data_IF_531249900447
#
_entry.id   IF_531249900447
#
_cell.length_a   1.000
_cell.length_b   1.000
_cell.length_c   1.000
_cell.angle_alpha   90.00
_cell.angle_beta   90.00
_cell.angle_gamma   90.00
#
_symmetry.space_group_name_H-M   'P 1'
#
loop_
_entity.id
_entity.type
_entity.pdbx_description
1 polymer ?
#
# COMPACT_ATOMS: atom_id res chain seq x y z
N UNK A 1 -24.53 -23.74 -46.36
CA UNK A 1 -25.86 -22.75 -46.27
C UNK A 1 -24.95 -21.71 -45.25
N UNK A 2 -24.61 -20.41 -46.18
CA UNK A 2 -24.95 -19.09 -45.80
C UNK A 2 -23.22 -18.82 -45.02
N UNK A 3 -21.99 -18.38 -46.00
CA UNK A 3 -21.15 -17.70 -45.85
C UNK A 3 -21.46 -16.48 -45.99
N UNK A 4 -20.94 -15.73 -45.03
CA UNK A 4 -21.16 -14.03 -45.07
C UNK A 4 -19.53 -13.71 -46.12
N UNK A 5 -19.88 -12.87 -46.92
CA UNK A 5 -19.22 -12.38 -48.03
C UNK A 5 -18.53 -10.76 -47.07
N UNK A 6 -17.57 -10.61 -47.41
CA UNK A 6 -16.51 -9.58 -47.23
C UNK A 6 -16.75 -8.43 -48.70
N UNK A 7 -17.36 -7.53 -47.99
CA UNK A 7 -17.24 -6.56 -49.39
C UNK A 7 -15.72 -6.05 -50.05
N UNK A 8 -15.57 -6.20 -51.04
CA UNK A 8 -14.13 -5.72 -51.89
C UNK A 8 -13.90 -4.26 -52.84
N UNK A 9 -12.98 -3.82 -52.16
CA UNK A 9 -12.82 -2.61 -53.26
C UNK A 9 -13.23 -0.94 -52.79
N UNK A 10 -13.23 -0.08 -51.98
CA UNK A 10 -13.08 1.24 -52.01
C UNK A 10 -11.93 1.64 -52.90
N UNK A 11 -11.97 1.82 -54.07
CA UNK A 11 -11.72 2.49 -55.09
C UNK A 11 -11.11 3.91 -54.49
N UNK A 12 -9.67 3.83 -54.23
CA UNK A 12 -8.48 5.04 -53.33
C UNK A 12 -8.72 6.64 -54.86
N UNK A 13 -9.99 7.19 -54.43
CA UNK A 13 -10.00 8.08 -55.33
C UNK A 13 -8.58 9.55 -55.12
N UNK A 14 -7.65 9.40 -55.60
CA UNK A 14 -6.70 10.18 -55.09
C UNK A 14 -7.33 12.22 -55.94
N UNK A 15 -8.19 12.33 -54.51
CA UNK A 15 -8.50 14.11 -54.49
C UNK A 15 -7.28 14.68 -54.31
N UNK A 16 -6.76 15.50 -55.36
CA UNK A 16 -5.38 16.33 -55.06
C UNK A 16 -5.77 17.59 -54.06
N UNK A 17 -4.97 17.91 -53.00
CA UNK A 17 -5.31 18.74 -51.74
C UNK A 17 -5.82 19.79 -52.43
N UNK A 18 -6.93 20.52 -52.33
CA UNK A 18 -7.31 21.74 -52.88
C UNK A 18 -6.44 22.82 -51.68
N UNK A 19 -5.35 23.18 -51.79
CA UNK A 19 -4.80 24.45 -51.22
C UNK A 19 -6.12 25.30 -50.81
N UNK A 20 -6.50 25.30 -49.67
CA UNK A 20 -7.25 26.47 -49.23
C UNK A 20 -6.15 27.71 -49.13
N UNK A 21 -6.28 28.22 -50.06
CA UNK A 21 -5.51 29.46 -50.28
C UNK A 21 -6.43 30.54 -50.47
N UNK A 22 -7.71 30.82 -49.55
CA UNK A 22 -8.51 32.04 -49.09
C UNK A 22 -8.27 32.44 -47.71
N UNK A 23 -7.56 33.29 -47.32
CA UNK A 23 -7.65 34.09 -46.12
C UNK A 23 -8.50 33.78 -45.31
N UNK A 24 -8.79 32.92 -44.42
CA UNK A 24 -10.17 33.28 -43.53
C UNK A 24 -10.12 34.72 -43.23
N UNK A 25 -10.52 35.75 -43.71
CA UNK A 25 -11.09 36.93 -43.76
C UNK A 25 -12.50 36.87 -42.71
N UNK A 26 -12.50 36.75 -41.24
CA UNK A 26 -13.88 36.85 -40.76
C UNK A 26 -13.45 36.14 -38.86
N UNK A 27 -12.20 35.60 -38.81
CA UNK A 27 -11.76 35.71 -37.36
C UNK A 27 -11.65 37.08 -36.64
N UNK A 28 -12.81 37.41 -36.21
CA UNK A 28 -12.53 38.71 -35.40
C UNK A 28 -11.24 38.34 -33.94
N UNK A 29 -10.84 38.89 -33.48
CA UNK A 29 -9.63 38.98 -32.45
C UNK A 29 -10.50 38.27 -31.22
N UNK A 30 -10.26 37.29 -30.81
CA UNK A 30 -10.70 36.45 -29.68
C UNK A 30 -10.45 37.79 -28.17
N UNK A 31 -11.59 38.30 -28.13
CA UNK A 31 -10.76 38.75 -26.78
C UNK A 31 -10.87 38.21 -25.52
N UNK A 32 -9.73 38.06 -25.16
CA UNK A 32 -9.43 37.62 -23.94
C UNK A 32 -9.56 37.95 -22.58
N UNK A 33 -10.22 37.93 -21.83
CA UNK A 33 -10.89 38.79 -20.54
C UNK A 33 -10.21 37.94 -19.39
N UNK A 34 -9.02 38.81 -18.92
CA UNK A 34 -8.27 38.57 -17.80
C UNK A 34 -9.02 39.62 -16.47
N UNK A 35 -9.85 38.60 -16.01
CA UNK A 35 -10.78 39.48 -14.79
C UNK A 35 -9.82 39.69 -13.79
N UNK A 36 -9.85 41.58 -13.87
CA UNK A 36 -8.85 42.39 -12.88
C UNK A 36 -9.44 41.92 -11.51
N UNK A 37 -8.73 41.06 -10.98
CA UNK A 37 -8.94 41.21 -9.27
C UNK A 37 -8.31 42.40 -8.72
N UNK A 38 -8.88 42.30 -7.62
CA UNK A 38 -8.49 44.01 -6.52
C UNK A 38 -7.48 43.64 -6.66
N UNK A 39 -5.89 44.20 -5.83
CA UNK A 39 -4.88 43.54 -4.92
C UNK A 39 -5.46 43.00 -3.70
N UNK A 40 -4.78 42.52 -3.69
CA UNK A 40 -5.15 41.50 -1.97
C UNK A 40 -4.64 42.60 -1.36
N UNK A 41 -5.02 43.36 -0.25
CA UNK A 41 -4.58 43.70 0.58
C UNK A 41 -3.34 43.09 1.59
N UNK A 42 -2.62 43.76 2.47
CA UNK A 42 -1.45 43.23 3.10
C UNK A 42 -1.81 42.25 4.18
N UNK A 43 -3.03 42.18 4.53
CA UNK A 43 -3.48 40.82 5.50
C UNK A 43 -3.62 39.28 4.46
N UNK A 44 -4.50 39.76 3.46
CA UNK A 44 -4.78 38.20 2.76
C UNK A 44 -3.12 38.43 1.93
N UNK A 45 -2.37 38.97 1.39
CA UNK A 45 -1.41 38.23 0.93
C UNK A 45 -0.42 37.77 2.10
N UNK A 46 -0.45 38.26 2.96
CA UNK A 46 0.40 37.60 4.50
C UNK A 46 -0.27 36.00 4.48
N UNK A 47 -1.91 35.51 4.31
CA UNK A 47 -2.42 35.04 5.11
C UNK A 47 -2.10 33.82 3.86
N UNK A 48 -2.39 34.51 2.25
CA UNK A 48 -2.06 33.29 1.08
C UNK A 48 -0.45 32.48 1.17
N UNK A 49 0.41 33.76 1.60
CA UNK A 49 1.84 33.44 1.64
C UNK A 49 1.94 32.19 2.86
N UNK A 50 1.04 32.44 4.15
CA UNK A 50 0.99 31.42 5.17
C UNK A 50 1.14 30.18 4.73
N UNK A 51 -0.36 30.41 3.77
CA UNK A 51 -0.79 29.19 3.25
C UNK A 51 -0.15 27.89 2.47
N UNK A 52 0.78 29.09 1.43
CA UNK A 52 1.53 28.74 0.36
C UNK A 52 2.75 28.09 0.97
N UNK A 53 3.70 28.96 2.34
CA UNK A 53 4.67 28.39 3.02
C UNK A 53 4.33 26.80 3.53
N UNK A 54 3.08 26.77 4.17
CA UNK A 54 2.76 25.92 4.68
C UNK A 54 2.46 23.89 4.02
N UNK A 55 1.77 24.66 3.04
CA UNK A 55 1.53 23.39 2.14
C UNK A 55 2.77 23.28 1.16
N UNK A 56 3.37 24.28 0.93
CA UNK A 56 5.31 23.56 0.24
C UNK A 56 5.56 22.89 1.45
N UNK A 57 5.79 22.87 2.71
CA UNK A 57 6.83 22.34 3.81
C UNK A 57 5.76 21.13 3.48
N UNK A 58 4.93 20.98 3.90
CA UNK A 58 4.28 19.37 3.85
C UNK A 58 4.00 18.84 2.29
N UNK A 59 4.07 19.12 1.51
CA UNK A 59 4.44 18.76 0.26
C UNK A 59 6.14 18.35 0.36
N UNK A 60 7.29 18.56 0.68
CA UNK A 60 8.48 18.85 0.76
C UNK A 60 8.62 17.81 1.68
N UNK A 61 7.84 17.49 2.69
CA UNK A 61 7.75 15.84 3.89
C UNK A 61 7.08 14.98 2.83
N UNK A 62 6.12 15.21 2.31
CA UNK A 62 5.83 14.05 1.41
C UNK A 62 6.66 13.68 0.25
N UNK A 63 7.67 14.32 -0.07
CA UNK A 63 7.70 14.20 -1.12
C UNK A 63 9.42 13.34 -0.91
N UNK A 64 9.94 13.61 0.49
CA UNK A 64 11.12 12.62 1.29
C UNK A 64 10.50 11.65 1.94
N UNK A 65 9.16 11.37 1.97
CA UNK A 65 8.63 10.15 2.11
C UNK A 65 8.46 9.14 1.67
N UNK A 66 8.02 9.67 0.10
CA UNK A 66 7.68 8.26 -0.62
C UNK A 66 9.14 7.81 -1.47
N UNK A 67 10.23 8.90 -1.53
CA UNK A 67 11.66 8.68 -2.42
C UNK A 67 12.32 7.48 -1.46
N UNK A 68 12.49 7.69 -0.25
CA UNK A 68 12.46 6.26 0.53
C UNK A 68 12.39 5.00 -0.56
N UNK A 69 11.47 4.78 -0.45
CA UNK A 69 10.92 3.69 -1.41
C UNK A 69 10.73 3.55 -3.04
N UNK A 70 11.76 4.44 -3.55
CA UNK A 70 11.74 4.61 -4.63
C UNK A 70 13.34 4.69 -5.60
N UNK A 71 14.01 3.41 -5.49
CA UNK A 71 15.38 3.25 -6.24
C UNK A 71 15.24 2.78 -7.73
N UNK A 72 16.02 2.84 -8.55
CA UNK A 72 16.69 2.86 -10.07
C UNK A 72 16.99 0.96 -9.40
N UNK A 73 16.32 -0.19 -10.29
CA UNK A 73 16.75 -1.47 -10.26
C UNK A 73 17.46 -1.85 -11.85
N UNK A 74 18.90 -2.26 -11.48
CA UNK A 74 19.35 -2.51 -12.71
C UNK A 74 20.04 -3.89 -12.93
N UNK A 75 19.84 -4.69 -11.77
CA UNK A 75 20.22 -5.96 -11.68
C UNK A 75 19.21 -6.84 -10.43
N UNK A 76 19.74 -8.40 -10.19
CA UNK A 76 19.07 -8.71 -8.76
C UNK A 76 19.91 -8.17 -7.50
N UNK A 77 21.09 -7.37 -7.25
CA UNK A 77 21.55 -7.20 -6.39
C UNK A 77 21.28 -5.44 -5.70
N UNK A 78 20.04 -5.11 -6.99
CA UNK A 78 19.36 -3.98 -6.42
C UNK A 78 17.69 -4.03 -5.33
N UNK A 79 17.85 -5.92 -5.51
CA UNK A 79 16.82 -6.02 -4.80
C UNK A 79 16.74 -6.79 -3.33
N UNK A 80 15.78 -6.48 -2.91
CA UNK A 80 15.80 -7.10 -1.38
C UNK A 80 14.62 -7.66 -0.96
N UNK A 81 15.17 -8.63 -0.58
CA UNK A 81 13.53 -10.12 -0.22
C UNK A 81 13.68 -9.76 1.51
N UNK A 82 12.79 -9.85 2.14
CA UNK A 82 12.68 -9.73 3.71
C UNK A 82 11.51 -10.73 3.90
N UNK A 83 11.79 -12.56 3.85
CA UNK A 83 10.83 -12.98 4.71
C UNK A 83 11.02 -13.08 5.79
N UNK A 84 9.20 -13.48 6.30
CA UNK A 84 8.84 -13.60 7.49
C UNK A 84 7.89 -14.88 7.85
N UNK A 85 7.78 -15.59 6.66
CA UNK A 85 7.07 -16.89 7.70
C UNK A 85 7.61 -17.75 6.60
N UNK A 86 7.89 -19.04 6.73
CA UNK A 86 8.39 -20.01 6.60
C UNK A 86 6.80 -20.84 6.78
N UNK A 87 5.98 -21.07 5.91
CA UNK A 87 4.60 -21.60 5.45
C UNK A 87 4.24 -22.99 5.63
N UNK A 88 5.20 -23.62 4.85
CA UNK A 88 5.02 -24.96 4.39
C UNK A 88 6.63 -25.25 4.05
N UNK A 89 6.28 -26.67 4.12
CA UNK A 89 7.79 -27.91 3.61
C UNK A 89 6.95 -29.26 2.91
N UNK A 90 7.51 -29.85 2.48
CA UNK A 90 6.99 -31.01 2.39
C UNK A 90 6.43 -31.78 3.47
N UNK A 91 5.29 -32.46 3.47
CA UNK A 91 4.10 -32.57 4.49
C UNK A 91 3.99 -32.26 5.47
N UNK A 92 4.30 -30.74 5.76
CA UNK A 92 4.15 -29.92 6.95
C UNK A 92 4.10 -28.14 7.03
N UNK A 93 2.92 -27.96 7.44
CA UNK A 93 2.61 -26.74 8.03
C UNK A 93 3.38 -26.13 8.96
N UNK A 94 3.79 -25.13 9.44
CA UNK A 94 4.59 -24.44 10.24
C UNK A 94 3.64 -23.62 11.38
N UNK A 95 2.31 -23.88 11.15
CA UNK A 95 1.06 -22.81 11.89
C UNK A 95 1.19 -23.02 13.15
N UNK A 96 1.83 -24.66 14.06
CA UNK A 96 2.03 -24.62 15.04
C UNK A 96 3.30 -24.04 15.70
N UNK A 97 4.45 -23.24 14.90
CA UNK A 97 5.48 -22.66 15.23
C UNK A 97 5.14 -21.07 15.29
N UNK A 98 6.15 -20.54 16.79
CA UNK A 98 5.34 -18.97 17.15
C UNK A 98 6.58 -17.91 15.70
N UNK A 99 5.70 -17.02 15.78
CA UNK A 99 6.36 -16.38 15.47
C UNK A 99 8.05 -15.86 15.27
N UNK A 100 8.89 -16.25 16.69
CA UNK A 100 9.51 -16.11 16.69
C UNK A 100 10.63 -17.30 16.08
N UNK A 101 10.47 -18.27 16.16
CA UNK A 101 10.95 -19.52 15.44
C UNK A 101 11.06 -19.16 13.76
N UNK A 102 10.03 -18.76 13.05
CA UNK A 102 9.95 -18.08 11.80
C UNK A 102 11.11 -17.08 11.40
N UNK A 103 11.00 -16.13 11.88
CA UNK A 103 12.10 -14.65 11.91
C UNK A 103 13.57 -15.61 12.21
N UNK A 104 13.77 -16.47 13.19
CA UNK A 104 14.81 -16.76 13.43
C UNK A 104 15.31 -18.04 12.36
N UNK A 105 14.42 -18.79 11.82
CA UNK A 105 14.58 -19.69 10.90
C UNK A 105 14.78 -19.02 9.80
N UNK A 106 14.47 -18.17 9.02
CA UNK A 106 14.79 -17.44 7.91
C UNK A 106 15.80 -16.52 7.85
N UNK A 107 16.33 -16.00 9.07
CA UNK A 107 17.43 -15.10 9.84
C UNK A 107 18.63 -16.21 8.99
N UNK A 108 18.61 -17.57 9.30
CA UNK A 108 19.55 -18.02 9.18
C UNK A 108 19.71 -18.45 7.51
N UNK A 109 18.76 -18.28 6.47
CA UNK A 109 18.94 -18.33 5.15
C UNK A 109 19.36 -16.97 4.38
N UNK A 110 19.17 -15.41 5.60
CA UNK A 110 19.70 -14.12 5.24
C UNK A 110 21.74 -14.71 5.53
N UNK A 111 22.15 -15.21 6.21
CA UNK A 111 23.69 -15.40 5.88
C UNK A 111 24.08 -15.91 4.60
N UNK A 112 23.19 -16.37 4.06
CA UNK A 112 23.75 -17.32 2.69
C UNK A 112 23.27 -16.74 1.66
N UNK A 113 22.79 -15.14 1.58
CA UNK A 113 22.44 -14.58 0.44
C UNK A 113 22.31 -13.24 0.46
N UNK A 114 22.85 -12.20 0.08
CA UNK A 114 23.02 -11.06 -0.21
C UNK A 114 21.51 -10.80 -0.35
N UNK A 115 21.10 -11.39 -1.57
CA UNK A 115 19.54 -11.20 -1.70
C UNK A 115 18.23 -10.89 -0.78
N UNK A 116 18.76 -11.62 0.20
CA UNK A 116 18.20 -12.04 1.87
C UNK A 116 17.96 -11.58 2.83
N UNK A 117 17.34 -10.25 3.40
CA UNK A 117 17.44 -9.50 4.61
C UNK A 117 16.66 -10.24 5.72
N UNK A 118 17.68 -10.00 7.01
CA UNK A 118 17.41 -10.24 8.53
C UNK A 118 16.13 -9.17 8.60
N UNK A 119 15.08 -9.55 9.24
CA UNK A 119 14.03 -9.09 9.64
C UNK A 119 14.12 -8.35 10.79
N UNK A 120 14.21 -7.07 11.14
CA UNK A 120 14.89 -6.77 12.34
C UNK A 120 13.19 -6.70 13.40
N UNK A 121 13.40 -6.99 15.05
CA UNK A 121 11.91 -7.66 15.42
C UNK A 121 12.65 -7.40 17.14
N UNK A 122 11.85 -6.88 17.62
CA UNK A 122 11.42 -6.76 19.32
C UNK A 122 10.25 -7.80 20.06
N UNK A 123 10.48 -8.26 21.20
CA UNK A 123 9.59 -9.17 22.02
C UNK A 123 9.06 -8.19 22.78
N UNK A 124 8.04 -8.09 23.05
CA UNK A 124 7.34 -6.95 24.15
C UNK A 124 6.33 -8.13 24.79
N UNK A 125 6.25 -7.73 26.60
CA UNK A 125 5.23 -8.75 26.68
C UNK A 125 4.57 -6.95 27.54
N UNK A 126 3.27 -7.24 26.76
CA UNK A 126 2.25 -6.53 27.08
C UNK A 126 1.95 -5.81 28.47
N UNK A 127 2.78 -6.57 29.78
CA UNK A 127 2.49 -6.35 30.83
C UNK A 127 3.62 -5.54 31.63
N UNK A 128 4.69 -5.28 30.77
CA UNK A 128 5.94 -4.83 31.31
C UNK A 128 5.90 -3.47 30.99
N UNK A 129 5.64 -2.45 31.58
CA UNK A 129 5.77 -1.08 30.90
C UNK A 129 7.02 -0.47 30.47
N UNK A 130 8.13 -1.22 30.93
CA UNK A 130 9.43 -0.94 30.42
C UNK A 130 9.64 -1.84 29.01
N UNK A 131 9.20 -3.02 28.45
CA UNK A 131 9.40 -3.59 27.43
C UNK A 131 8.40 -2.64 26.78
N UNK A 132 7.02 -2.29 27.12
CA UNK A 132 6.41 -1.47 25.95
C UNK A 132 6.95 -0.17 25.70
N UNK A 133 8.02 0.83 26.75
CA UNK A 133 7.81 1.88 26.54
C UNK A 133 9.81 1.42 25.33
N UNK A 134 10.24 0.81 25.54
CA UNK A 134 11.23 0.51 24.98
C UNK A 134 11.22 0.21 23.47
N UNK A 135 9.82 -0.84 23.33
CA UNK A 135 9.16 -0.71 22.18
C UNK A 135 9.14 0.43 21.29
N UNK A 136 8.32 1.54 21.63
CA UNK A 136 7.78 2.23 20.99
C UNK A 136 9.02 3.42 20.78
N UNK A 137 10.22 3.31 21.46
CA UNK A 137 11.38 4.24 21.51
C UNK A 137 12.19 3.38 20.24
N UNK A 138 12.47 2.35 19.87
CA UNK A 138 12.17 1.48 18.96
C UNK A 138 11.68 2.07 17.58
N UNK A 139 10.41 2.20 17.36
CA UNK A 139 9.47 2.33 16.32
C UNK A 139 9.57 3.86 16.01
N UNK A 140 10.33 4.55 17.48
CA UNK A 140 10.42 6.06 16.80
C UNK A 140 11.52 6.21 16.08
N UNK A 141 12.32 5.67 16.53
CA UNK A 141 14.12 5.88 16.01
C UNK A 141 13.64 5.06 14.31
N UNK A 142 13.07 3.51 14.29
CA UNK A 142 12.96 3.62 13.12
C UNK A 142 11.92 4.15 11.86
N UNK A 143 10.64 4.76 12.37
CA UNK A 143 10.20 5.87 11.59
C UNK A 143 10.88 6.56 10.98
N UNK A 144 11.62 7.36 12.38
CA UNK A 144 12.55 8.95 12.11
C UNK A 144 13.53 8.50 10.92
N UNK A 145 14.23 7.17 11.18
CA UNK A 145 14.67 6.90 10.17
C UNK A 145 14.06 6.27 8.45
N UNK A 146 12.89 6.90 8.35
CA UNK A 146 12.21 6.36 7.42
C UNK A 146 11.40 5.37 7.20
N UNK A 147 11.75 4.34 7.91
CA UNK A 147 10.76 3.11 7.49
C UNK A 147 9.10 3.28 7.62
N UNK A 148 8.48 2.27 7.38
CA UNK A 148 7.23 2.86 7.29
C UNK A 148 6.69 2.48 8.85
N UNK A 149 7.27 1.66 9.47
CA UNK A 149 6.43 1.49 10.70
C UNK A 149 6.87 -0.37 11.12
N UNK A 150 6.02 -0.22 12.01
CA UNK A 150 5.90 -2.10 12.41
C UNK A 150 4.74 -2.87 12.63
N UNK A 151 4.85 -4.04 11.95
CA UNK A 151 3.91 -5.12 12.47
C UNK A 151 3.64 -5.97 13.32
N UNK A 152 2.55 -5.88 14.23
CA UNK A 152 2.51 -6.31 15.47
C UNK A 152 2.05 -7.28 15.58
N UNK A 153 2.20 -8.67 16.49
CA UNK A 153 1.76 -9.87 16.10
C UNK A 153 1.46 -10.84 17.02
N UNK A 154 0.67 -11.37 17.66
CA UNK A 154 0.50 -12.29 18.40
C UNK A 154 1.81 -12.99 18.63
N UNK A 155 2.52 -13.47 20.00
CA UNK A 155 3.49 -14.28 19.68
C UNK A 155 3.47 -16.29 18.69
N UNK A 156 1.97 -16.64 19.09
CA UNK A 156 1.43 -17.85 18.51
C UNK A 156 0.75 -17.22 16.79
N UNK A 157 1.00 -18.32 16.42
CA UNK A 157 0.84 -17.72 14.53
C UNK A 157 -0.93 -17.53 14.09
N UNK A 158 -1.13 -18.29 15.08
CA UNK A 158 -2.83 -18.69 15.57
C UNK A 158 -3.19 -18.36 16.61
N UNK A 159 -3.36 -17.63 17.28
CA UNK A 159 -4.13 -16.91 18.80
C UNK A 159 -5.47 -16.93 18.72
N UNK A 160 -5.98 -17.39 19.44
CA UNK A 160 -7.28 -17.19 20.17
C UNK A 160 -7.36 -16.20 21.73
N UNK A 161 -8.52 -15.36 22.13
CA UNK A 161 -8.29 -15.05 22.86
C UNK A 161 -10.16 -15.10 23.19
N UNK A 162 -10.76 -14.73 24.51
CA UNK A 162 -12.53 -14.89 25.06
C UNK A 162 -13.14 -15.05 23.93
N UNK A 163 -12.71 -14.01 23.19
CA UNK A 163 -13.98 -13.46 21.91
C UNK A 163 -13.79 -14.54 20.63
N UNK A 164 -12.58 -15.42 20.68
CA UNK A 164 -12.31 -16.55 19.42
C UNK A 164 -11.04 -16.09 18.67
N UNK A 165 -10.81 -16.29 17.25
CA UNK A 165 -9.82 -15.74 16.69
C UNK A 165 -9.02 -14.27 16.64
N UNK A 166 -7.53 -14.18 16.97
CA UNK A 166 -7.37 -12.92 17.27
C UNK A 166 -6.98 -12.36 15.73
N UNK A 167 -6.41 -11.01 15.76
CA UNK A 167 -6.20 -10.67 14.18
C UNK A 167 -4.32 -11.60 14.39
N UNK A 168 -3.95 -11.66 13.15
CA UNK A 168 -2.79 -12.69 12.98
C UNK A 168 -1.94 -10.96 12.95
N UNK A 169 -1.78 -10.02 12.85
CA UNK A 169 -0.99 -9.27 12.31
C UNK A 169 -2.19 -7.63 12.90
N UNK A 170 -1.41 -6.58 13.22
CA UNK A 170 -1.97 -5.20 13.51
C UNK A 170 -0.60 -4.59 12.93
N UNK A 171 -0.51 -3.40 11.97
CA UNK A 171 0.18 -2.45 10.94
C UNK A 171 0.07 -1.62 11.85
N UNK A 172 1.46 -0.74 12.33
CA UNK A 172 1.40 0.45 12.94
C UNK A 172 2.33 1.14 12.27
N UNK A 173 1.85 1.73 11.38
CA UNK A 173 2.81 3.07 10.48
C UNK A 173 3.28 4.48 10.84
N UNK A 174 4.25 4.91 10.44
CA UNK A 174 5.03 6.06 10.97
C UNK A 174 4.68 7.39 10.31
N UNK A 175 4.13 8.27 11.23
CA UNK A 175 4.14 9.91 10.71
C UNK A 175 4.20 10.25 9.73
N UNK A 176 5.45 9.83 9.21
CA UNK A 176 5.69 10.89 7.98
C UNK A 176 5.65 9.44 6.50
N UNK A 177 5.32 8.45 6.78
CA UNK A 177 5.12 7.27 5.97
C UNK A 177 3.75 7.70 5.75
N UNK A 178 2.60 7.73 6.62
CA UNK A 178 1.15 7.97 6.63
C UNK A 178 0.87 9.63 5.68
N UNK A 179 1.74 10.12 5.67
CA UNK A 179 1.52 11.24 4.60
C UNK A 179 1.43 10.83 3.19
N UNK A 180 2.29 9.86 2.28
CA UNK A 180 1.77 8.83 1.42
C UNK A 180 0.34 8.14 1.13
N UNK A 181 0.03 8.25 2.12
CA UNK A 181 -1.21 7.45 2.06
C UNK A 181 -2.44 8.26 2.57
N UNK A 182 -2.33 9.34 3.75
CA UNK A 182 -3.37 10.38 3.97
C UNK A 182 -3.62 12.12 3.44
N UNK A 183 -2.27 11.93 2.45
CA UNK A 183 -2.02 13.54 1.90
C UNK A 183 -0.99 13.99 2.73
N UNK A 184 -0.41 14.65 1.87
CA UNK A 184 1.04 15.75 2.56
C UNK A 184 0.60 16.35 3.95
N UNK A 185 -0.69 16.87 3.98
CA UNK A 185 -1.08 17.96 4.87
C UNK A 185 -1.71 17.36 6.12
N UNK A 186 -1.88 16.04 6.06
CA UNK A 186 -2.86 14.87 6.48
C UNK A 186 -2.95 15.36 8.29
N UNK A 187 -1.26 15.85 8.85
CA UNK A 187 -1.06 16.15 10.14
C UNK A 187 -1.58 17.47 10.79
N UNK A 188 -2.56 18.33 9.70
CA UNK A 188 -3.12 19.27 10.47
C UNK A 188 -3.77 19.26 11.41
N UNK A 189 -4.47 20.12 12.13
CA UNK A 189 -5.13 20.09 13.65
C UNK A 189 -7.00 19.75 12.59
N UNK A 190 -7.17 20.38 11.63
CA UNK A 190 -8.57 19.81 10.78
C UNK A 190 -8.59 18.84 10.41
N UNK A 191 -7.22 18.19 9.74
CA UNK A 191 -7.36 17.19 9.28
C UNK A 191 -7.65 15.48 9.54
N UNK A 192 -6.77 15.91 10.80
CA UNK A 192 -6.42 15.01 11.85
C UNK A 192 -7.87 14.53 12.64
N UNK A 193 -8.14 15.26 13.36
CA UNK A 193 -9.33 15.00 14.04
C UNK A 193 -10.44 14.64 13.35
N UNK A 194 -10.59 14.77 11.64
CA UNK A 194 -11.61 13.90 10.97
C UNK A 194 -10.93 12.56 10.63
N UNK A 195 -9.65 12.23 10.49
CA UNK A 195 -9.33 10.92 10.62
C UNK A 195 -9.06 10.23 11.41
N UNK A 196 -9.12 10.55 12.94
CA UNK A 196 -9.00 10.11 13.69
C UNK A 196 -10.89 8.86 14.15
N UNK A 197 -11.71 9.49 13.56
CA UNK A 197 -12.79 8.91 13.52
C UNK A 197 -12.87 7.92 12.44
N UNK A 198 -12.82 6.52 12.28
CA UNK A 198 -12.28 5.51 11.48
C UNK A 198 -12.72 4.13 11.99
N UNK A 199 -13.66 2.99 10.61
CA UNK A 199 -14.39 2.26 10.81
C UNK A 199 -13.29 1.14 10.61
N UNK A 200 -12.40 0.46 11.55
CA UNK A 200 -11.83 -1.09 11.58
C UNK A 200 -12.41 -2.60 11.42
N UNK A 201 -13.84 -2.32 11.34
CA UNK A 201 -14.52 -3.73 11.83
C UNK A 201 -14.42 -4.36 10.68
N UNK A 202 -14.60 -3.94 9.03
CA UNK A 202 -15.07 -4.38 7.59
C UNK A 202 -13.19 -4.81 7.50
N UNK A 203 -12.22 -4.11 7.68
CA UNK A 203 -10.79 -4.76 7.40
C UNK A 203 -10.49 -5.52 8.25
N UNK A 204 -10.95 -5.27 9.43
CA UNK A 204 -10.59 -6.61 10.24
C UNK A 204 -11.48 -8.12 10.16
N UNK A 205 -12.75 -7.77 9.86
CA UNK A 205 -13.54 -9.24 9.85
C UNK A 205 -12.75 -9.72 8.24
N UNK A 206 -12.57 -8.73 7.04
CA UNK A 206 -12.38 -9.55 5.91
C UNK A 206 -10.18 -10.10 6.38
N UNK A 207 -9.83 -9.69 7.04
CA UNK A 207 -8.24 -9.93 7.77
C UNK A 207 -8.90 -11.10 8.00
N UNK A 208 -9.52 -11.46 9.10
CA UNK A 208 -9.46 -13.13 9.58
C UNK A 208 -9.78 -13.59 8.88
N UNK A 209 -11.12 -13.54 8.00
CA UNK A 209 -11.29 -14.38 6.90
C UNK A 209 -10.72 -15.36 5.66
N UNK A 210 -9.72 -13.96 5.04
CA UNK A 210 -8.72 -14.45 4.20
C UNK A 210 -7.60 -15.28 4.79
N UNK A 211 -7.28 -14.55 6.36
CA UNK A 211 -5.95 -15.59 7.00
C UNK A 211 -6.60 -17.23 7.07
N UNK A 212 -8.03 -17.21 7.72
CA UNK A 212 -8.42 -18.15 7.54
C UNK A 212 -8.91 -19.31 6.15
N UNK A 213 -8.90 -18.72 4.85
CA UNK A 213 -9.11 -19.54 4.06
C UNK A 213 -7.42 -19.60 3.79
N UNK A 214 -6.29 -18.70 3.73
CA UNK A 214 -4.94 -19.00 3.18
C UNK A 214 -3.87 -20.15 3.88
N UNK A 215 -4.73 -20.27 5.31
CA UNK A 215 -3.97 -21.55 6.29
C UNK A 215 -4.86 -22.66 6.07
N UNK A 216 -6.07 -22.70 5.49
CA UNK A 216 -6.88 -24.35 4.80
C UNK A 216 -6.28 -24.62 3.78
N UNK A 217 -5.91 -23.50 2.51
CA UNK A 217 -5.38 -23.93 1.10
C UNK A 217 -4.20 -24.26 1.77
N UNK A 218 -3.55 -24.22 2.05
CA UNK A 218 -1.75 -24.50 2.65
C UNK A 218 -1.98 -26.28 3.04
N UNK A 219 -2.86 -26.03 4.23
CA UNK A 219 -3.35 -27.59 4.75
C UNK A 219 -3.69 -28.26 4.09
N UNK A 220 -4.89 -28.20 2.84
CA UNK A 220 -5.41 -28.92 1.69
C UNK A 220 -4.13 -29.35 0.92
N UNK A 221 -3.08 -28.90 0.29
CA UNK A 221 -2.30 -29.05 -0.73
C UNK A 221 -1.49 -30.24 0.27
N UNK A 222 -1.11 -29.74 1.51
CA UNK A 222 -0.38 -30.61 2.11
C UNK A 222 -0.63 -32.03 1.86
N UNK A 223 -2.31 -32.26 2.71
CA UNK A 223 -2.63 -33.36 2.55
C UNK A 223 -3.13 -34.01 1.09
N UNK A 224 -2.69 -33.25 -0.11
CA UNK A 224 -2.73 -33.65 -1.43
C UNK A 224 -3.93 -34.24 -1.91
N UNK A 225 -4.95 -32.91 -1.50
CA UNK A 225 -6.20 -33.12 -2.20
C UNK A 225 -6.38 -32.48 -3.63
N UNK A 226 -7.17 -32.89 -3.72
CA UNK A 226 -7.71 -32.46 -5.55
C UNK A 226 -7.60 -30.84 -5.48
N UNK A 227 -6.75 -30.24 -6.83
CA UNK A 227 -6.42 -28.70 -6.34
C UNK A 227 -7.30 -27.83 -6.72
N UNK A 228 -8.91 -28.73 -6.97
CA UNK A 228 -9.90 -27.75 -6.97
C UNK A 228 -10.17 -27.25 -5.46
N UNK A 229 -10.18 -28.39 -4.69
CA UNK A 229 -10.21 -28.18 -2.75
C UNK A 229 -9.32 -26.81 -2.61
N UNK A 230 -8.41 -27.17 -3.03
CA UNK A 230 -6.95 -25.78 -2.74
C UNK A 230 -7.44 -24.54 -3.06
N UNK A 231 -7.52 -24.22 -4.45
CA UNK A 231 -8.11 -23.40 -5.19
C UNK A 231 -9.77 -22.40 -5.15
N UNK A 232 -10.25 -23.48 -3.94
CA UNK A 232 -11.56 -23.05 -3.89
C UNK A 232 -11.56 -21.76 -2.63
N UNK A 233 -9.80 -22.24 -1.66
CA UNK A 233 -9.68 -21.19 -0.81
C UNK A 233 -8.70 -19.87 -1.02
N UNK A 234 -8.31 -20.53 -1.97
CA UNK A 234 -7.08 -19.40 -2.67
C UNK A 234 -8.10 -18.47 -3.43
N UNK A 235 -8.96 -18.81 -4.61
CA UNK A 235 -10.35 -17.97 -4.98
C UNK A 235 -10.87 -17.02 -4.43
N UNK A 236 -11.45 -17.73 -2.98
CA UNK A 236 -12.39 -17.18 -1.74
C UNK A 236 -11.60 -15.88 -1.25
N UNK A 237 -9.70 -15.88 -1.14
CA UNK A 237 -9.37 -14.89 -0.66
C UNK A 237 -9.15 -13.60 -1.55
N UNK A 238 -9.21 -14.15 -3.38
CA UNK A 238 -9.15 -13.13 -4.06
C UNK A 238 -10.33 -12.22 -4.25
N UNK A 239 -11.49 -13.05 -3.98
CA UNK A 239 -13.09 -12.65 -4.07
C UNK A 239 -12.90 -11.39 -2.72
N UNK A 240 -12.59 -11.89 -1.53
CA UNK A 240 -12.95 -10.87 -0.40
C UNK A 240 -12.11 -10.02 -0.73
N UNK A 241 -10.87 -9.77 -1.68
CA UNK A 241 -9.74 -8.64 -1.70
C UNK A 241 -11.00 -8.15 -2.42
N UNK A 242 -11.96 -8.25 -3.32
CA UNK A 242 -12.41 -7.59 -4.00
C UNK A 242 -13.62 -6.47 -3.29
N UNK A 243 -13.81 -6.86 -2.29
CA UNK A 243 -14.93 -6.26 -1.24
C UNK A 243 -14.45 -4.97 -1.19
N UNK A 244 -15.45 -3.45 -0.97
CA UNK A 244 -14.83 -2.48 -1.12
C UNK A 244 -14.85 -1.96 0.53
N UNK A 245 -13.42 -2.03 0.90
CA UNK A 245 -12.41 -0.92 1.82
C UNK A 245 -12.08 0.09 1.93
N UNK A 246 -11.89 1.26 3.00
CA UNK A 246 -11.18 2.46 3.33
C UNK A 246 -9.68 2.21 2.74
N UNK A 247 -9.15 2.27 1.00
CA UNK A 247 -8.13 1.74 0.76
C UNK A 247 -6.63 2.58 1.63
N UNK A 248 -7.04 3.21 2.59
CA UNK A 248 -6.20 4.22 3.19
C UNK A 248 -5.68 2.58 5.05
N UNK A 249 -6.74 1.70 4.50
CA UNK A 249 -6.75 1.04 6.38
C UNK A 249 -5.71 -0.35 5.53
#
# INVERSE_FOLDING_TARGET
MKRNALPTSATCSTKTPQTLTEPITGLEPLTLFIPKFPKPDAQLLFFLKLIRLNSCADAGLYREAYRCYCWKVEGLNDLRLAPFHLLATEGRSYFDRDHLWHVETLERLSTHSDLLLKTERKLVSLNDETLCAEARDWWHELTGEGGEGMVVKPRDFIARGEKGLLQPAVKVRGREYLRIIYGAEYTEPQHLKRLRSRGLGGKRSLALREFALGVEAVERFLKREPLRRVHECVFGVLALESEPVDPRL
#
